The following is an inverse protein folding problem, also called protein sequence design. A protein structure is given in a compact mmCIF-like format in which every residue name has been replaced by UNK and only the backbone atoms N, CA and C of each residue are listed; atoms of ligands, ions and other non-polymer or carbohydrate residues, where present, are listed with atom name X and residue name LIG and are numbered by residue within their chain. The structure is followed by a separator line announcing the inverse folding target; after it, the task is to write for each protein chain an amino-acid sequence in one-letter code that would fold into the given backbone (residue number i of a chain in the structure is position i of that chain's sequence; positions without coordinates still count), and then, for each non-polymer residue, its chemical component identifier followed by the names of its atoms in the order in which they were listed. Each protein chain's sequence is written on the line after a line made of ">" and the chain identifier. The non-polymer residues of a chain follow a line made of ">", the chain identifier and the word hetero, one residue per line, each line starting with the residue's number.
data_IF_300874866284
#
_entry.id   IF_300874866284
#
_cell.length_a   1.000
_cell.length_b   1.000
_cell.length_c   1.000
_cell.angle_alpha   90.00
_cell.angle_beta   90.00
_cell.angle_gamma   90.00
#
_symmetry.space_group_name_H-M   'P 1'
#
loop_
_entity.id
_entity.type
_entity.pdbx_description
1 polymer ?
#
# COMPACT_ATOMS: atom_id res chain seq x y z
N UNK A 1 -13.33 31.73 -12.37
CA UNK A 1 -13.61 31.03 -11.08
C UNK A 1 -14.84 31.30 -10.51
N UNK A 2 -15.66 30.46 -10.07
CA UNK A 2 -17.30 30.23 -9.25
C UNK A 2 -17.18 31.24 -8.44
N UNK A 3 -17.53 32.34 -8.22
CA UNK A 3 -17.15 33.29 -6.60
C UNK A 3 -18.69 32.73 -6.26
N UNK A 4 -19.17 32.39 -5.14
CA UNK A 4 -20.32 32.51 -4.83
C UNK A 4 -20.26 33.13 -3.24
N UNK A 5 -21.28 34.55 -3.38
CA UNK A 5 -21.07 35.54 -2.39
C UNK A 5 -22.01 34.52 -1.17
N UNK A 6 -21.96 35.36 -0.05
CA UNK A 6 -22.40 34.33 0.99
C UNK A 6 -23.58 34.21 0.97
N UNK A 7 -24.93 34.43 0.47
CA UNK A 7 -26.14 33.82 0.99
C UNK A 7 -26.20 33.14 -0.57
N UNK A 8 -25.52 32.91 -1.49
CA UNK A 8 -25.73 32.16 -2.75
C UNK A 8 -24.98 31.05 -1.96
N UNK A 9 -23.72 31.09 -1.49
CA UNK A 9 -23.42 29.74 -1.15
C UNK A 9 -24.16 29.29 0.58
N UNK A 10 -24.40 30.09 1.02
CA UNK A 10 -25.93 29.16 2.16
C UNK A 10 -27.09 28.65 0.87
N UNK A 11 -27.61 28.97 0.10
CA UNK A 11 -28.56 28.49 -0.23
C UNK A 11 -28.31 27.59 -1.38
N UNK A 12 -27.24 27.22 -1.75
CA UNK A 12 -26.50 26.25 -2.80
C UNK A 12 -26.40 24.65 -2.46
N UNK A 13 -27.45 23.77 -3.31
CA UNK A 13 -27.27 22.39 -2.30
C UNK A 13 -26.39 21.85 -3.35
N UNK A 14 -25.90 20.54 -2.06
CA UNK A 14 -25.13 19.16 -2.93
C UNK A 14 -25.89 19.08 -4.40
N UNK A 15 -26.74 18.78 -4.32
CA UNK A 15 -27.44 18.49 -5.89
C UNK A 15 -27.32 19.87 -6.84
N UNK A 16 -27.35 20.53 -6.60
CA UNK A 16 -26.71 21.46 -7.32
C UNK A 16 -25.57 21.27 -8.48
N UNK A 17 -24.27 21.50 -6.72
CA UNK A 17 -22.93 21.20 -7.62
C UNK A 17 -22.51 20.03 -8.31
N UNK A 18 -23.20 19.06 -7.55
CA UNK A 18 -23.20 17.61 -8.22
C UNK A 18 -23.79 17.67 -9.60
N UNK A 19 -25.00 18.19 -10.22
CA UNK A 19 -25.32 18.33 -11.52
C UNK A 19 -24.22 19.43 -12.38
N UNK A 20 -24.03 20.11 -11.73
CA UNK A 20 -22.94 21.34 -12.40
C UNK A 20 -21.35 20.68 -12.51
N UNK A 21 -20.93 19.99 -11.81
CA UNK A 21 -20.03 19.07 -12.01
C UNK A 21 -20.25 17.84 -13.02
N UNK A 22 -20.79 17.23 -12.73
CA UNK A 22 -21.59 16.37 -13.74
C UNK A 22 -21.57 16.60 -15.27
N UNK A 23 -21.80 18.18 -15.32
CA UNK A 23 -22.27 18.74 -17.21
C UNK A 23 -20.98 19.10 -17.52
N UNK A 24 -19.72 19.22 -16.63
CA UNK A 24 -18.67 19.75 -17.07
C UNK A 24 -17.88 18.37 -17.49
N UNK A 25 -18.24 17.38 -16.86
CA UNK A 25 -17.63 16.00 -17.16
C UNK A 25 -16.76 15.58 -15.67
N UNK A 26 -16.95 16.12 -14.61
CA UNK A 26 -16.12 15.96 -13.54
C UNK A 26 -16.90 14.86 -12.83
N UNK A 27 -16.12 14.09 -12.49
CA UNK A 27 -16.78 12.59 -11.60
C UNK A 27 -16.45 13.28 -10.07
N UNK A 28 -17.14 13.73 -9.34
CA UNK A 28 -17.63 13.26 -8.09
C UNK A 28 -18.23 13.00 -6.91
N UNK A 29 -17.86 12.11 -5.80
CA UNK A 29 -18.76 11.71 -4.97
C UNK A 29 -19.49 13.05 -4.23
N UNK A 30 -21.08 12.52 -3.94
CA UNK A 30 -21.69 13.78 -3.19
C UNK A 30 -21.31 13.61 -1.72
N UNK A 31 -20.83 12.69 -1.33
CA UNK A 31 -19.91 12.54 0.32
C UNK A 31 -19.26 13.92 0.30
N UNK A 32 -18.09 13.84 -0.74
CA UNK A 32 -16.98 14.86 -1.22
C UNK A 32 -17.35 16.43 -1.51
N UNK A 33 -18.52 16.63 -2.30
CA UNK A 33 -19.46 17.29 -2.38
C UNK A 33 -19.91 18.62 -1.16
N UNK A 34 -20.38 17.68 0.18
CA UNK A 34 -21.12 17.80 0.88
C UNK A 34 -20.19 18.54 1.67
N UNK A 35 -19.05 17.35 2.02
CA UNK A 35 -18.19 17.93 2.94
C UNK A 35 -16.99 19.02 2.77
N UNK A 36 -17.14 19.21 1.05
CA UNK A 36 -16.62 20.84 0.75
C UNK A 36 -17.80 22.16 0.93
N UNK A 37 -18.71 21.82 0.56
CA UNK A 37 -19.54 22.58 1.19
C UNK A 37 -19.46 23.02 2.68
N UNK A 38 -19.69 22.08 3.35
CA UNK A 38 -19.71 22.40 4.91
C UNK A 38 -18.55 22.99 4.92
N UNK A 39 -17.20 23.23 4.76
CA UNK A 39 -15.92 23.58 4.93
C UNK A 39 -15.94 25.20 4.69
N UNK A 40 -16.61 25.34 3.18
CA UNK A 40 -17.03 26.85 2.42
C UNK A 40 -18.07 27.65 3.44
N UNK A 41 -18.77 26.85 3.75
CA UNK A 41 -20.16 27.76 4.76
C UNK A 41 -19.37 27.45 6.78
N UNK A 42 -18.40 27.47 6.56
CA UNK A 42 -17.76 27.25 7.68
C UNK A 42 -17.46 29.13 8.37
N UNK A 43 -17.89 29.53 9.83
CA UNK A 43 -17.16 30.56 9.94
C UNK A 43 -15.97 30.39 10.79
N UNK A 44 -14.99 31.14 10.40
CA UNK A 44 -14.03 31.25 11.31
C UNK A 44 -13.94 32.77 11.73
N UNK A 45 -13.47 32.69 13.01
CA UNK A 45 -13.18 34.34 13.87
C UNK A 45 -12.26 34.95 12.69
N UNK A 46 -11.98 36.34 12.52
CA UNK A 46 -10.65 37.16 12.16
C UNK A 46 -9.88 36.82 13.29
N UNK A 47 -9.95 37.04 14.33
CA UNK A 47 -8.95 36.50 15.49
C UNK A 47 -8.07 34.95 15.36
N UNK A 48 -9.13 33.50 14.81
CA UNK A 48 -8.50 32.38 14.33
C UNK A 48 -7.98 32.53 12.79
N UNK A 49 -8.24 33.59 12.39
CA UNK A 49 -7.41 33.33 10.90
C UNK A 49 -6.07 34.30 11.04
N UNK A 50 -5.91 35.55 11.54
CA UNK A 50 -4.61 36.20 12.08
C UNK A 50 -3.95 35.09 12.62
N UNK A 51 -4.39 34.65 13.83
CA UNK A 51 -3.52 33.42 14.84
C UNK A 51 -2.93 32.28 13.76
N UNK A 52 -3.86 31.44 12.92
CA UNK A 52 -3.78 30.37 12.30
C UNK A 52 -2.42 30.83 11.24
N UNK A 53 -2.82 32.17 10.22
CA UNK A 53 -1.46 33.12 9.85
C UNK A 53 -0.22 32.76 10.14
N UNK A 54 -0.24 33.87 11.11
CA UNK A 54 1.24 33.90 11.95
C UNK A 54 1.60 32.60 12.22
N UNK A 55 0.79 31.60 13.16
CA UNK A 55 0.93 30.20 13.31
C UNK A 55 2.24 29.51 12.35
N UNK A 56 1.29 29.62 10.53
CA UNK A 56 1.65 29.23 9.42
C UNK A 56 3.28 29.60 8.82
N UNK A 57 3.11 31.21 9.04
CA UNK A 57 4.44 31.74 8.79
C UNK A 57 5.51 31.55 9.46
N UNK A 58 5.50 31.33 10.98
CA UNK A 58 6.34 31.11 12.23
C UNK A 58 7.09 29.97 12.22
N UNK A 59 6.29 28.73 12.11
CA UNK A 59 6.44 27.48 11.84
C UNK A 59 7.55 26.98 10.88
N UNK A 60 8.76 26.11 11.56
CA UNK A 60 9.79 25.83 10.33
C UNK A 60 8.95 24.97 9.50
N UNK A 61 9.42 25.15 8.27
CA UNK A 61 8.99 24.49 6.96
C UNK A 61 9.07 23.17 7.07
N UNK A 62 8.22 22.71 6.74
CA UNK A 62 7.84 20.72 6.48
C UNK A 62 7.57 19.84 5.92
N UNK A 63 8.35 19.17 4.84
CA UNK A 63 8.11 18.46 4.22
C UNK A 63 6.99 17.88 3.82
N UNK A 64 6.12 18.96 3.35
CA UNK A 64 4.65 18.90 2.93
C UNK A 64 3.70 19.84 3.79
N UNK A 65 2.34 20.11 2.96
CA UNK A 65 1.61 20.79 4.07
C UNK A 65 0.71 20.26 5.30
N UNK A 66 0.69 18.63 5.20
CA UNK A 66 -0.16 17.99 5.94
C UNK A 66 0.66 18.23 7.56
N UNK A 67 2.22 17.61 7.48
CA UNK A 67 3.28 17.96 8.44
C UNK A 67 3.11 19.37 9.23
N UNK A 68 3.30 20.21 8.35
CA UNK A 68 3.03 21.57 9.25
C UNK A 68 1.83 21.77 10.12
N UNK A 69 0.73 21.34 9.04
CA UNK A 69 -0.54 21.18 9.80
C UNK A 69 -0.68 20.57 11.18
N UNK A 70 -0.10 19.59 11.46
CA UNK A 70 -0.15 18.14 12.35
C UNK A 70 0.54 18.90 13.70
N UNK A 71 2.29 19.99 13.14
CA UNK A 71 2.27 20.72 14.15
C UNK A 71 1.60 21.78 14.44
N UNK A 72 0.99 22.36 13.86
CA UNK A 72 0.27 23.86 14.24
C UNK A 72 -0.99 23.44 15.21
N UNK A 73 -1.32 22.25 14.96
CA UNK A 73 -2.78 21.99 15.45
C UNK A 73 -2.60 21.29 17.47
N UNK A 74 -0.68 21.29 17.24
CA UNK A 74 -0.02 20.60 18.62
C UNK A 74 0.48 21.74 19.23
N UNK A 75 0.19 23.29 19.27
CA UNK A 75 0.50 24.23 19.92
C UNK A 75 -0.64 24.51 21.18
N UNK A 76 0.06 24.44 22.29
CA UNK A 76 -1.12 24.67 23.56
C UNK A 76 -2.07 25.92 23.18
N UNK A 77 -1.62 27.21 22.35
CA UNK A 77 -2.31 28.44 22.15
C UNK A 77 -3.61 28.30 21.16
N UNK A 78 -3.19 26.73 20.27
CA UNK A 78 -3.90 26.48 19.00
C UNK A 78 -5.27 26.47 19.29
N UNK A 79 -6.41 27.45 18.32
CA UNK A 79 -7.52 27.51 18.55
C UNK A 79 -8.46 25.93 18.32
N UNK A 80 -9.43 25.54 19.42
CA UNK A 80 -10.07 24.41 19.31
C UNK A 80 -10.90 24.37 18.00
N UNK A 81 -10.96 24.55 16.74
CA UNK A 81 -11.64 24.83 15.82
C UNK A 81 -12.30 23.19 14.85
N UNK A 82 -13.50 22.79 14.92
CA UNK A 82 -13.80 21.94 14.31
C UNK A 82 -13.62 21.94 12.92
N UNK A 83 -13.27 20.90 12.24
CA UNK A 83 -12.96 20.47 11.15
C UNK A 83 -13.29 21.31 9.88
N UNK A 84 -14.68 21.30 9.64
CA UNK A 84 -15.10 22.18 8.52
C UNK A 84 -14.08 23.80 8.56
N UNK A 85 -14.18 24.39 10.00
CA UNK A 85 -13.71 25.49 10.46
C UNK A 85 -12.11 25.59 10.11
N UNK A 86 -11.35 24.37 10.64
CA UNK A 86 -9.77 24.63 9.84
C UNK A 86 -9.72 24.45 8.69
N UNK A 87 -10.53 23.84 8.21
CA UNK A 87 -10.08 23.48 6.16
C UNK A 87 -10.10 24.83 5.74
N UNK A 88 -11.37 25.84 6.28
CA UNK A 88 -11.66 26.69 5.65
C UNK A 88 -10.94 27.86 6.11
N UNK A 89 -10.43 27.72 7.54
CA UNK A 89 -8.96 28.29 7.42
C UNK A 89 -7.41 28.44 6.72
N UNK A 90 -8.03 27.08 6.49
CA UNK A 90 -6.50 26.33 5.90
C UNK A 90 -6.51 26.70 3.94
N UNK A 91 -7.73 26.52 3.64
CA UNK A 91 -8.17 26.92 2.49
C UNK A 91 -7.67 28.59 1.97
N UNK A 92 -8.25 29.37 3.39
CA UNK A 92 -7.30 30.67 3.16
C UNK A 92 -6.10 30.94 3.14
N UNK A 93 -5.31 29.98 3.60
CA UNK A 93 -4.22 30.02 3.46
C UNK A 93 -3.34 29.79 1.69
N UNK A 94 -4.40 28.91 1.29
CA UNK A 94 -3.45 28.30 -0.01
C UNK A 94 -3.28 26.49 0.08
N UNK A 95 -3.97 26.34 1.48
CA UNK A 95 -3.61 24.89 1.78
C UNK A 95 -5.10 23.73 1.93
N UNK A 96 -4.89 23.11 0.73
CA UNK A 96 -5.88 22.14 0.60
C UNK A 96 -5.68 20.64 1.25
N UNK A 97 -6.74 20.41 2.49
CA UNK A 97 -6.77 19.27 3.27
C UNK A 97 -7.93 18.40 3.28
N UNK A 98 -8.00 16.92 2.48
CA UNK A 98 -9.07 16.34 2.74
C UNK A 98 -10.20 16.30 3.89
N UNK A 99 -11.60 16.05 3.65
CA UNK A 99 -11.85 15.99 5.14
C UNK A 99 -11.45 14.42 5.99
N UNK A 100 -11.33 13.61 5.43
CA UNK A 100 -10.74 12.53 6.34
C UNK A 100 -9.01 12.34 6.87
N UNK A 101 -8.64 13.33 6.37
CA UNK A 101 -7.31 13.48 6.80
C UNK A 101 -7.53 14.87 7.75
N UNK A 102 -7.96 15.71 7.58
CA UNK A 102 -8.53 16.85 8.72
C UNK A 102 -9.04 16.04 10.21
N UNK A 103 -10.16 15.66 9.59
CA UNK A 103 -10.57 15.11 11.39
C UNK A 103 -9.62 13.85 11.97
N UNK A 104 -8.98 13.28 11.10
CA UNK A 104 -7.47 12.43 11.53
C UNK A 104 -6.70 13.12 12.21
N UNK A 105 -6.55 14.10 12.12
CA UNK A 105 -5.40 15.18 12.81
C UNK A 105 -5.89 15.83 13.79
N UNK A 106 -7.28 16.06 13.89
CA UNK A 106 -7.82 16.81 14.76
C UNK A 106 -8.40 15.74 16.33
N UNK A 107 -8.73 14.52 15.67
CA UNK A 107 -8.95 13.67 16.76
C UNK A 107 -7.31 13.08 17.42
N UNK A 108 -6.60 12.70 17.14
CA UNK A 108 -5.29 12.73 17.71
C UNK A 108 -4.40 14.10 18.05
N UNK A 109 -4.46 15.34 17.62
CA UNK A 109 -3.98 16.72 17.86
C UNK A 109 -4.49 16.98 19.76
N UNK A 110 -5.84 16.81 19.92
CA UNK A 110 -6.03 16.60 21.62
C UNK A 110 -6.27 16.23 22.59
N UNK A 111 -5.40 14.94 22.02
CA UNK A 111 -5.47 13.78 22.74
C UNK A 111 -3.82 13.87 23.52
N UNK A 112 -3.90 14.20 25.03
CA UNK A 112 -3.19 14.13 26.08
C UNK A 112 -2.42 12.79 26.30
N UNK A 113 -1.32 12.24 26.01
CA UNK A 113 -0.76 11.21 26.08
C UNK A 113 0.06 11.15 27.30
N UNK A 114 0.34 10.71 28.70
CA UNK A 114 1.52 10.23 29.41
C UNK A 114 2.64 9.99 28.72
N UNK A 115 3.71 10.72 29.55
CA UNK A 115 4.79 10.90 28.98
C UNK A 115 5.27 9.15 29.33
N UNK A 116 5.01 8.57 30.13
CA UNK A 116 5.59 7.18 30.70
C UNK A 116 4.84 6.08 29.31
N UNK A 117 3.51 6.36 29.17
CA UNK A 117 3.54 5.67 27.69
C UNK A 117 3.94 6.00 26.35
N UNK A 118 4.65 7.05 26.27
CA UNK A 118 5.30 7.34 25.38
C UNK A 118 6.87 6.92 25.16
N UNK A 119 7.23 6.95 26.28
CA UNK A 119 8.48 5.92 26.73
C UNK A 119 8.80 4.53 26.58
N UNK A 120 7.55 4.34 27.05
CA UNK A 120 7.36 2.80 27.17
C UNK A 120 7.14 2.50 25.36
N UNK A 121 6.19 3.15 24.79
CA UNK A 121 6.35 2.59 23.71
C UNK A 121 7.44 2.67 22.47
N UNK A 122 8.37 4.18 22.77
CA UNK A 122 9.52 4.40 22.44
C UNK A 122 10.33 2.67 22.91
N UNK A 123 10.55 2.49 23.94
CA UNK A 123 11.38 0.87 24.79
C UNK A 123 11.03 0.26 23.66
N UNK A 124 9.35 -0.49 23.86
CA UNK A 124 9.03 -1.47 23.08
C UNK A 124 9.52 -1.36 21.41
N UNK A 125 9.32 -0.16 21.20
CA UNK A 125 9.78 -0.09 19.58
C UNK A 125 11.31 -0.11 18.74
N UNK A 126 12.05 0.16 20.21
CA UNK A 126 14.04 0.00 20.00
C UNK A 126 13.71 -1.40 20.42
N UNK A 127 12.98 -2.40 20.99
CA UNK A 127 13.23 -3.93 21.45
C UNK A 127 13.08 -4.40 20.22
N UNK A 128 12.14 -3.92 18.68
CA UNK A 128 12.05 -4.71 17.54
C UNK A 128 13.00 -4.36 16.74
N UNK A 129 13.87 -3.49 17.21
CA UNK A 129 14.63 -2.80 15.97
C UNK A 129 15.26 -3.53 14.65
N UNK A 130 15.35 -5.02 15.15
CA UNK A 130 15.62 -6.09 13.90
C UNK A 130 14.55 -6.46 12.87
N UNK A 131 13.20 -5.86 13.16
CA UNK A 131 11.84 -6.21 12.41
C UNK A 131 12.56 -5.10 11.41
N UNK A 132 12.34 -5.28 9.88
CA UNK A 132 12.76 -4.04 9.16
C UNK A 132 11.58 -3.66 8.78
N UNK A 133 10.18 -4.15 8.83
CA UNK A 133 8.86 -3.66 8.13
C UNK A 133 7.88 -2.98 9.49
N UNK A 134 7.56 -2.14 9.28
CA UNK A 134 7.19 -1.13 10.01
C UNK A 134 5.64 -1.88 10.80
N UNK A 135 4.73 -2.00 9.69
CA UNK A 135 3.61 -2.55 10.20
C UNK A 135 4.06 -4.00 11.14
N UNK A 136 5.03 -4.70 10.32
CA UNK A 136 5.48 -6.03 11.30
C UNK A 136 5.75 -5.84 13.16
N UNK A 137 6.75 -4.51 12.79
CA UNK A 137 7.59 -3.81 13.74
C UNK A 137 6.15 -3.19 15.03
N UNK A 138 5.32 -2.38 14.44
CA UNK A 138 4.15 -2.17 14.74
C UNK A 138 3.22 -3.17 15.49
N UNK A 139 2.82 -4.49 15.38
CA UNK A 139 2.24 -5.51 15.69
C UNK A 139 2.86 -6.59 16.86
N UNK A 140 4.44 -6.46 16.42
CA UNK A 140 5.37 -6.91 17.84
C UNK A 140 5.04 -5.74 18.73
N UNK A 141 5.54 -5.13 18.61
CA UNK A 141 5.02 -4.04 19.82
C UNK A 141 3.61 -3.81 20.64
N UNK A 142 2.55 -4.30 19.30
CA UNK A 142 1.58 -4.10 20.14
C UNK A 142 0.77 -5.74 20.74
N UNK A 143 1.70 -6.88 20.67
CA UNK A 143 1.79 -7.80 21.33
C UNK A 143 2.06 -7.98 22.82
N UNK A 144 2.95 -6.71 22.98
CA UNK A 144 3.66 -7.03 24.04
C UNK A 144 2.92 -6.47 24.87
N UNK A 145 2.24 -7.60 26.45
CA UNK A 145 1.85 -7.22 27.55
C UNK A 145 1.69 -6.06 28.10
N UNK A 146 2.45 -5.21 28.27
CA UNK A 146 2.52 -3.54 29.05
C UNK A 146 1.85 -2.78 28.13
N UNK A 147 2.10 -2.96 26.98
CA UNK A 147 1.48 -2.28 25.59
C UNK A 147 0.14 -2.48 25.29
N UNK A 148 -0.84 -3.98 25.26
CA UNK A 148 -1.51 -4.48 25.65
C UNK A 148 -2.55 -3.73 26.85
N UNK A 149 -2.43 -3.86 28.25
CA UNK A 149 -2.03 -3.34 29.06
C UNK A 149 -2.91 -1.95 29.25
N UNK A 150 -2.20 -1.11 28.11
CA UNK A 150 -2.74 0.51 28.25
C UNK A 150 -3.98 0.57 27.81
N UNK A 151 -4.57 -0.62 26.80
CA UNK A 151 -5.53 -0.39 25.90
C UNK A 151 -6.06 0.76 25.55
N UNK A 152 -4.82 1.38 24.76
CA UNK A 152 -4.70 2.82 23.62
C UNK A 152 -5.98 2.39 22.73
N UNK A 153 -6.51 3.08 22.21
CA UNK A 153 -7.54 3.56 21.43
C UNK A 153 -6.56 3.80 19.64
N UNK A 154 -7.46 3.39 18.55
CA UNK A 154 -5.97 4.06 17.14
C UNK A 154 -5.69 5.46 17.25
N UNK A 155 -6.30 6.26 17.75
CA UNK A 155 -5.56 7.82 17.40
C UNK A 155 -4.86 8.25 18.90
N UNK A 156 -5.16 7.67 20.06
CA UNK A 156 -4.36 7.53 21.42
C UNK A 156 -2.83 6.65 21.20
N UNK A 157 -2.45 5.46 20.47
CA UNK A 157 -1.55 4.89 19.64
C UNK A 157 -0.99 5.52 18.77
N UNK A 158 -1.61 6.08 17.99
CA UNK A 158 -1.53 7.00 16.92
C UNK A 158 -0.45 8.21 17.67
N UNK A 159 -0.89 8.41 18.25
CA UNK A 159 -0.49 10.21 19.25
C UNK A 159 1.00 9.36 19.86
N UNK A 160 0.69 8.46 20.95
CA UNK A 160 1.68 7.89 21.68
C UNK A 160 3.16 7.66 20.72
N UNK A 161 2.88 6.63 19.15
CA UNK A 161 3.78 6.60 18.60
C UNK A 161 4.68 7.84 17.77
N UNK A 162 3.98 9.34 17.98
CA UNK A 162 4.37 10.69 17.47
C UNK A 162 4.88 10.50 18.48
N UNK A 163 4.92 10.73 19.49
CA UNK A 163 5.37 11.53 20.82
C UNK A 163 6.44 10.34 21.12
N UNK A 164 6.33 9.76 20.94
CA UNK A 164 8.12 8.39 21.13
C UNK A 164 8.88 8.69 19.69
N UNK A 165 8.43 9.73 19.16
CA UNK A 165 9.75 9.60 17.61
C UNK A 165 9.02 8.49 16.71
N UNK A 166 8.13 7.96 16.52
CA UNK A 166 7.82 7.15 15.33
C UNK A 166 6.78 7.51 14.51
N UNK A 167 7.61 7.62 12.83
CA UNK A 167 6.78 8.51 11.99
C UNK A 167 5.80 6.83 11.42
N UNK A 168 4.58 6.76 12.52
CA UNK A 168 4.02 5.60 11.35
C UNK A 168 2.48 6.16 10.90
N UNK A 169 1.79 6.31 10.19
CA UNK A 169 0.85 6.63 9.48
C UNK A 169 -0.44 5.72 10.08
N UNK A 170 -1.18 6.68 10.49
CA UNK A 170 -2.65 6.41 11.28
C UNK A 170 -2.79 4.85 10.34
N UNK A 171 -3.13 4.63 8.88
CA UNK A 171 -4.14 3.56 8.61
C UNK A 171 -3.13 2.12 8.59
N UNK A 172 -1.50 2.85 8.54
CA UNK A 172 -0.96 1.43 9.69
C UNK A 172 -1.18 1.07 10.91
N UNK A 173 -1.34 1.91 11.85
CA UNK A 173 -1.96 1.98 13.04
C UNK A 173 -3.60 0.68 13.32
N UNK A 174 -4.21 1.60 12.23
CA UNK A 174 -5.84 0.55 12.35
C UNK A 174 -5.46 -0.83 11.50
N UNK A 175 -4.49 -0.79 10.60
CA UNK A 175 -4.44 -2.28 9.73
C UNK A 175 -3.69 -3.29 10.83
N UNK A 176 -2.89 -2.46 11.39
CA UNK A 176 -1.98 -3.31 12.80
C UNK A 176 -3.30 -3.94 14.00
N UNK A 177 -3.92 -2.73 14.25
CA UNK A 177 -4.85 -3.23 14.82
C UNK A 177 -6.06 -3.84 14.62
N UNK A 178 -6.29 -4.32 13.36
CA UNK A 178 -7.44 -4.96 12.83
C UNK A 178 -6.57 -6.34 12.94
N UNK A 179 -5.68 -6.49 12.36
CA UNK A 179 -5.22 -7.64 12.56
C UNK A 179 -4.99 -8.56 13.82
N UNK A 180 -5.10 -7.33 14.94
CA UNK A 180 -4.94 -8.09 16.07
C UNK A 180 -6.03 -8.16 16.62
N UNK A 181 -7.55 -7.98 16.19
CA UNK A 181 -8.98 -8.05 16.43
C UNK A 181 -9.47 -9.13 16.55
N UNK A 182 -8.57 -9.96 15.16
CA UNK A 182 -8.94 -11.34 14.95
C UNK A 182 -8.53 -12.52 15.84
N UNK A 183 -9.84 -12.49 16.80
CA UNK A 183 -9.46 -13.85 17.84
C UNK A 183 -8.93 -15.00 17.01
N UNK A 184 -7.26 -15.61 17.56
CA UNK A 184 -6.77 -16.53 17.31
C UNK A 184 -7.47 -17.42 18.76
N UNK A 185 -7.83 -18.71 17.77
CA UNK A 185 -8.55 -19.99 18.79
C UNK A 185 -7.07 -20.54 19.31
N UNK A 186 -7.53 -21.83 20.63
CA UNK A 186 -6.36 -22.42 20.94
C UNK A 186 -5.96 -23.51 19.89
N UNK A 187 -7.15 -24.06 19.07
CA UNK A 187 -6.94 -24.78 18.08
C UNK A 187 -6.00 -24.46 16.79
N UNK A 188 -6.66 -23.24 16.86
CA UNK A 188 -5.47 -22.57 15.44
C UNK A 188 -4.21 -22.44 15.94
N UNK A 189 -3.38 -22.18 17.32
CA UNK A 189 -2.39 -21.89 17.60
C UNK A 189 -1.97 -23.16 17.87
N UNK A 190 -2.30 -24.43 18.57
CA UNK A 190 -1.94 -25.76 18.23
C UNK A 190 -1.73 -26.14 16.69
N UNK A 191 -2.13 -26.02 15.83
CA UNK A 191 -2.21 -26.52 14.57
C UNK A 191 -1.32 -25.70 14.26
N UNK A 192 -0.73 -24.48 14.05
CA UNK A 192 0.35 -23.82 13.97
C UNK A 192 1.61 -24.68 14.32
N UNK A 193 1.53 -25.07 15.77
CA UNK A 193 2.59 -24.78 16.73
C UNK A 193 3.03 -26.96 15.83
N UNK A 194 2.07 -27.39 15.81
CA UNK A 194 1.98 -28.92 15.25
C UNK A 194 3.25 -28.79 13.81
N UNK A 195 2.48 -27.75 12.64
CA UNK A 195 2.87 -27.79 11.49
C UNK A 195 3.95 -27.07 10.74
N UNK A 196 4.25 -25.84 11.29
CA UNK A 196 5.05 -25.01 11.14
C UNK A 196 6.83 -25.47 11.43
N UNK A 197 6.97 -26.34 11.99
CA UNK A 197 8.57 -26.77 12.52
C UNK A 197 8.95 -27.66 11.52
N UNK A 198 7.99 -28.38 11.05
CA UNK A 198 8.01 -29.52 9.58
C UNK A 198 8.50 -29.08 8.24
N UNK A 199 8.37 -27.38 8.42
CA UNK A 199 8.24 -26.28 7.10
C UNK A 199 9.53 -26.49 6.90
N UNK A 200 10.35 -26.50 5.77
CA UNK A 200 11.73 -26.53 5.31
C UNK A 200 12.14 -25.20 4.89
N UNK A 201 13.26 -24.51 6.20
CA UNK A 201 13.54 -23.14 6.04
C UNK A 201 14.11 -22.39 4.85
N UNK A 202 14.61 -23.47 3.88
CA UNK A 202 15.24 -23.38 2.57
C UNK A 202 14.03 -22.67 1.95
N UNK A 203 13.08 -23.10 2.00
CA UNK A 203 11.98 -22.39 0.84
C UNK A 203 11.76 -20.95 1.51
N UNK A 204 11.29 -20.34 0.10
CA UNK A 204 10.82 -18.93 0.13
C UNK A 204 9.89 -18.45 0.96
N UNK A 205 9.63 -17.48 1.92
CA UNK A 205 8.45 -17.19 2.74
C UNK A 205 7.38 -17.29 2.36
N UNK A 206 6.86 -17.05 0.77
CA UNK A 206 5.92 -17.43 0.06
C UNK A 206 5.73 -18.90 -0.07
N UNK A 207 6.69 -19.67 -0.07
CA UNK A 207 6.34 -21.06 -0.31
C UNK A 207 6.30 -21.71 1.13
N UNK A 208 7.19 -21.03 2.18
CA UNK A 208 6.83 -22.04 3.25
C UNK A 208 5.47 -21.59 3.68
N UNK A 209 4.71 -20.35 3.69
CA UNK A 209 3.40 -20.24 3.67
C UNK A 209 2.50 -20.97 3.30
N UNK A 210 2.61 -21.16 1.95
CA UNK A 210 1.71 -22.14 0.94
C UNK A 210 2.09 -23.72 1.15
N UNK A 211 3.25 -24.22 1.53
CA UNK A 211 3.45 -25.62 2.53
C UNK A 211 2.86 -25.78 3.54
N UNK A 212 2.53 -24.79 4.44
CA UNK A 212 1.66 -24.96 5.58
C UNK A 212 0.58 -24.59 5.08
N UNK A 213 0.14 -24.13 4.21
CA UNK A 213 -1.66 -24.10 3.80
C UNK A 213 -1.65 -25.23 3.64
N UNK A 214 -0.89 -26.24 3.02
CA UNK A 214 -1.12 -27.64 2.42
C UNK A 214 -1.14 -28.68 4.02
N UNK A 215 -0.54 -28.43 4.74
CA UNK A 215 -0.33 -29.30 5.43
C UNK A 215 -2.01 -30.09 6.16
N UNK A 216 -1.96 -31.10 6.51
CA UNK A 216 -3.19 -32.00 7.28
C UNK A 216 -4.10 -31.36 8.36
N UNK A 217 -5.39 -31.47 8.32
CA UNK A 217 -5.96 -30.64 8.94
C UNK A 217 -6.83 -29.29 9.03
N UNK A 218 -7.13 -29.37 7.20
CA UNK A 218 -7.35 -27.74 7.21
C UNK A 218 -7.88 -26.84 7.89
N UNK A 219 -7.71 -26.21 8.47
CA UNK A 219 -8.17 -25.36 9.20
C UNK A 219 -8.96 -23.95 8.96
N UNK A 220 -9.79 -23.38 8.90
CA UNK A 220 -10.69 -22.58 8.50
C UNK A 220 -9.73 -21.01 9.06
N UNK A 221 -8.86 -20.35 8.19
CA UNK A 221 -8.09 -19.01 8.95
C UNK A 221 -8.08 -17.86 8.14
N UNK A 222 -8.01 -16.93 8.58
CA UNK A 222 -8.06 -15.88 7.48
C UNK A 222 -6.43 -15.37 7.08
N UNK A 223 -6.29 -14.40 6.17
CA UNK A 223 -4.89 -13.97 5.99
C UNK A 223 -4.76 -13.07 7.53
N UNK A 224 -5.24 -12.14 8.17
CA UNK A 224 -4.79 -11.86 9.49
C UNK A 224 -4.44 -12.30 11.19
N UNK A 225 -5.43 -13.15 10.45
CA UNK A 225 -5.11 -14.71 11.69
C UNK A 225 -3.99 -15.28 11.11
N UNK A 226 -3.92 -15.86 10.25
CA UNK A 226 -2.42 -16.10 9.62
C UNK A 226 -1.25 -15.41 9.81
N UNK A 227 -1.34 -14.43 10.04
CA UNK A 227 -0.08 -13.11 9.47
C UNK A 227 0.47 -13.13 11.23
N UNK A 228 -0.64 -13.19 11.95
CA UNK A 228 -0.60 -13.12 13.37
C UNK A 228 -0.24 -14.61 14.20
N UNK A 229 0.04 -15.29 13.65
CA UNK A 229 0.58 -16.38 13.97
C UNK A 229 1.72 -16.57 13.84
N UNK A 230 2.16 -15.98 12.60
CA UNK A 230 3.61 -15.80 11.46
C UNK A 230 4.53 -15.00 12.82
N UNK A 231 3.85 -14.17 13.19
CA UNK A 231 4.30 -13.31 14.06
C UNK A 231 4.53 -12.88 15.65
N UNK A 232 3.74 -14.42 16.29
CA UNK A 232 3.72 -14.67 17.39
C UNK A 232 4.99 -15.29 17.32
N UNK A 233 4.94 -16.47 16.40
CA UNK A 233 6.42 -17.50 16.24
C UNK A 233 7.35 -16.71 15.59
N UNK A 234 7.50 -15.17 15.51
CA UNK A 234 8.79 -14.11 15.56
C UNK A 234 9.25 -14.58 13.87
N UNK A 235 8.20 -14.59 13.25
CA UNK A 235 8.60 -15.26 11.43
C UNK A 235 8.57 -14.03 10.60
N UNK A 236 9.78 -13.66 10.55
CA UNK A 236 9.41 -11.81 9.45
C UNK A 236 8.81 -12.06 8.05
N UNK A 237 7.47 -12.42 7.81
CA UNK A 237 6.82 -12.20 7.26
C UNK A 237 5.52 -11.74 6.71
N UNK A 238 5.44 -11.26 5.78
CA UNK A 238 4.99 -9.77 5.46
C UNK A 238 3.14 -10.06 5.23
N UNK A 239 2.36 -9.53 5.49
CA UNK A 239 0.70 -9.94 5.56
C UNK A 239 0.27 -9.57 3.82
N UNK A 240 1.10 -9.73 3.19
CA UNK A 240 0.98 -9.54 1.39
C UNK A 240 1.14 -11.08 1.33
N UNK A 241 2.23 -11.26 1.49
CA UNK A 241 3.01 -12.40 1.39
C UNK A 241 1.65 -13.57 2.26
N UNK A 242 1.07 -13.83 3.18
CA UNK A 242 -0.12 -14.25 3.67
C UNK A 242 -1.16 -14.37 3.03
N UNK A 243 -1.65 -12.73 2.79
CA UNK A 243 -2.52 -13.02 1.42
C UNK A 243 -2.67 -13.49 0.57
N UNK A 244 -1.37 -13.40 -0.42
CA UNK A 244 -1.70 -14.15 -1.57
C UNK A 244 -1.37 -15.59 -1.49
N UNK A 245 -1.07 -16.08 -0.55
CA UNK A 245 -0.73 -17.51 -0.59
C UNK A 245 -1.38 -18.36 0.09
N UNK A 246 -2.54 -17.56 0.98
CA UNK A 246 -3.91 -17.61 1.26
C UNK A 246 -5.22 -17.79 0.25
N UNK A 247 -5.30 -17.19 -0.51
CA UNK A 247 -5.48 -17.13 -1.72
C UNK A 247 -5.51 -17.83 -3.03
N UNK A 248 -4.16 -18.20 -3.15
CA UNK A 248 -3.70 -19.08 -4.15
C UNK A 248 -3.90 -20.26 -3.18
N UNK A 249 -3.76 -20.82 -2.66
CA UNK A 249 -4.16 -21.82 -1.39
C UNK A 249 -6.07 -22.27 -1.31
N UNK A 250 -6.64 -21.55 -1.56
CA UNK A 250 -7.86 -21.08 -2.17
C UNK A 250 -8.71 -20.89 -3.28
N UNK A 251 -8.28 -20.80 -4.08
CA UNK A 251 -8.46 -20.78 -5.32
C UNK A 251 -9.05 -21.72 -6.13
N UNK A 252 -9.84 -21.38 -6.64
CA UNK A 252 -10.68 -22.89 -7.63
C UNK A 252 -10.53 -22.64 -8.64
N UNK A 253 -9.67 -23.76 -9.60
CA UNK A 253 -9.90 -23.82 -10.54
C UNK A 253 -10.50 -24.39 -11.73
N UNK A 254 -11.10 -23.52 -12.30
CA UNK A 254 -11.93 -24.28 -13.17
C UNK A 254 -11.73 -25.17 -14.50
N UNK A 255 -12.41 -26.45 -15.05
CA UNK A 255 -11.85 -27.12 -15.89
C UNK A 255 -11.51 -26.35 -17.05
N UNK A 256 -12.42 -25.44 -17.51
CA UNK A 256 -11.97 -24.02 -18.72
C UNK A 256 -10.88 -23.31 -18.19
N UNK A 257 -10.39 -23.11 -17.39
CA UNK A 257 -8.99 -22.88 -16.61
C UNK A 257 -7.98 -23.54 -17.15
N UNK A 258 -8.28 -24.81 -16.99
CA UNK A 258 -6.78 -25.78 -17.29
C UNK A 258 -6.85 -25.88 -18.60
N UNK A 259 -7.90 -26.18 -19.45
CA UNK A 259 -8.31 -26.02 -20.61
C UNK A 259 -7.56 -25.19 -21.39
N UNK A 260 -7.89 -24.25 -21.19
CA UNK A 260 -7.31 -22.56 -21.65
C UNK A 260 -5.67 -22.76 -21.63
N UNK A 261 -5.16 -23.03 -20.17
CA UNK A 261 -3.64 -23.11 -19.56
C UNK A 261 -2.89 -24.41 -21.18
N UNK A 262 -3.23 -25.55 -20.80
CA UNK A 262 -2.83 -26.75 -21.63
C UNK A 262 -2.64 -26.17 -23.21
N UNK A 263 -3.55 -25.50 -23.57
CA UNK A 263 -3.47 -24.75 -25.26
C UNK A 263 -2.61 -23.98 -24.83
N UNK A 264 -2.43 -23.26 -24.02
CA UNK A 264 -1.50 -21.75 -24.00
C UNK A 264 -0.64 -22.17 -24.06
N UNK A 265 0.09 -23.14 -22.90
CA UNK A 265 1.20 -23.60 -22.92
C UNK A 265 2.03 -24.92 -24.05
N UNK A 266 0.98 -25.26 -24.58
CA UNK A 266 1.28 -25.54 -25.79
C UNK A 266 1.95 -24.98 -27.05
N UNK A 267 1.59 -23.87 -26.98
CA UNK A 267 1.59 -22.64 -27.85
C UNK A 267 2.60 -21.76 -27.31
N UNK A 268 3.24 -21.87 -26.31
CA UNK A 268 4.13 -21.12 -25.47
C UNK A 268 5.64 -20.85 -26.08
N UNK A 269 5.79 -19.27 -26.14
CA UNK A 269 7.28 -19.37 -27.05
C UNK A 269 8.41 -19.77 -26.41
N UNK A 270 9.03 -20.40 -26.60
CA UNK A 270 10.33 -21.05 -25.90
C UNK A 270 10.68 -20.10 -24.70
N UNK A 271 11.34 -20.71 -23.96
CA UNK A 271 12.20 -19.77 -22.91
C UNK A 271 12.94 -19.06 -23.26
N UNK A 272 14.35 -19.61 -24.20
CA UNK A 272 15.47 -19.33 -24.44
C UNK A 272 15.25 -17.63 -24.20
N UNK A 273 16.51 -17.22 -23.75
CA UNK A 273 17.08 -15.72 -23.56
C UNK A 273 15.62 -14.74 -22.75
N UNK A 274 14.51 -15.20 -22.15
CA UNK A 274 13.60 -14.60 -21.51
C UNK A 274 13.47 -15.02 -20.32
N UNK A 275 12.93 -13.39 -19.30
CA UNK A 275 12.81 -14.04 -18.16
C UNK A 275 11.66 -14.93 -18.03
N UNK A 276 11.44 -15.54 -16.74
CA UNK A 276 10.06 -15.93 -16.23
C UNK A 276 8.81 -14.93 -16.85
N UNK A 277 9.16 -13.40 -16.28
CA UNK A 277 7.57 -13.15 -16.24
C UNK A 277 7.73 -12.17 -17.51
N UNK A 278 8.60 -12.05 -18.48
CA UNK A 278 8.16 -11.83 -19.44
C UNK A 278 7.84 -12.55 -20.96
N UNK A 279 7.77 -14.18 -20.23
CA UNK A 279 7.69 -15.40 -21.05
C UNK A 279 6.40 -15.57 -20.80
N UNK A 280 5.94 -15.49 -19.17
CA UNK A 280 4.18 -15.33 -18.98
C UNK A 280 3.67 -14.55 -19.42
N UNK A 281 4.24 -13.20 -19.62
CA UNK A 281 3.73 -11.92 -19.90
C UNK A 281 3.20 -12.47 -21.55
N UNK A 282 3.90 -12.43 -22.41
CA UNK A 282 3.56 -13.03 -24.11
C UNK A 282 2.89 -13.74 -24.32
N UNK A 283 3.17 -15.15 -23.51
CA UNK A 283 2.16 -16.37 -22.86
C UNK A 283 0.36 -15.60 -23.10
N UNK A 284 0.48 -14.92 -22.02
CA UNK A 284 -0.70 -14.27 -21.82
C UNK A 284 -1.46 -13.07 -22.71
N UNK A 285 -0.58 -12.90 -23.43
CA UNK A 285 -0.52 -11.77 -24.83
C UNK A 285 -1.29 -12.60 -26.17
N UNK A 286 -0.94 -13.89 -25.98
CA UNK A 286 -1.19 -14.47 -27.07
C UNK A 286 -2.56 -15.03 -26.80
N UNK A 287 -2.73 -15.91 -25.50
CA UNK A 287 -3.89 -16.61 -25.60
C UNK A 287 -5.11 -15.80 -25.57
N UNK A 288 -6.81 -15.88 -26.26
CA UNK A 288 -7.38 -15.24 -26.26
C UNK A 288 -7.82 -15.00 -24.32
N UNK A 289 -7.92 -13.34 -24.17
CA UNK A 289 -7.97 -13.20 -22.76
C UNK A 289 -8.97 -13.59 -21.69
N UNK A 290 -8.90 -14.87 -21.30
CA UNK A 290 -9.48 -15.43 -20.13
C UNK A 290 -9.53 -14.77 -18.85
N UNK A 291 -10.94 -14.69 -17.97
CA UNK A 291 -10.66 -14.03 -16.95
C UNK A 291 -10.30 -14.56 -15.59
N UNK A 292 -9.11 -14.54 -15.37
CA UNK A 292 -7.95 -15.25 -14.30
C UNK A 292 -7.48 -14.93 -13.16
N UNK A 293 -7.95 -14.48 -11.90
CA UNK A 293 -6.66 -14.16 -11.15
C UNK A 293 -5.53 -14.53 -11.19
N UNK A 294 -4.53 -13.54 -10.23
CA UNK A 294 -3.41 -13.57 -10.10
C UNK A 294 -3.02 -15.65 -9.18
N UNK A 295 -3.92 -15.44 -8.10
CA UNK A 295 -4.19 -16.53 -7.60
C UNK A 295 -4.55 -17.95 -8.11
N UNK A 296 -5.37 -17.74 -9.07
CA UNK A 296 -5.74 -18.85 -10.04
C UNK A 296 -4.93 -18.88 -11.14
N UNK A 297 -4.59 -18.42 -12.07
CA UNK A 297 -3.25 -18.10 -12.76
C UNK A 297 -1.90 -19.05 -12.29
N UNK A 298 -1.40 -18.47 -11.12
CA UNK A 298 -0.71 -19.25 -10.29
C UNK A 298 -0.80 -20.51 -9.83
N UNK A 299 -2.04 -21.16 -9.54
CA UNK A 299 -2.36 -22.20 -8.90
C UNK A 299 -1.91 -23.65 -10.15
N UNK A 300 -2.73 -22.65 -11.23
CA UNK A 300 -2.64 -23.84 -11.89
C UNK A 300 -1.60 -24.24 -13.04
N UNK A 301 -0.37 -22.93 -12.62
CA UNK A 301 0.81 -23.04 -13.51
C UNK A 301 1.72 -24.29 -12.51
N UNK A 302 0.95 -23.98 -10.97
CA UNK A 302 2.06 -25.06 -10.14
C UNK A 302 0.99 -26.56 -10.76
N UNK A 303 0.23 -26.50 -10.60
CA UNK A 303 -0.39 -27.66 -11.48
C UNK A 303 0.15 -28.58 -12.36
N UNK A 304 1.05 -27.61 -13.45
CA UNK A 304 1.74 -28.04 -14.38
C UNK A 304 2.89 -28.29 -14.39
N UNK A 305 3.54 -28.26 -13.32
CA UNK A 305 4.75 -27.91 -12.99
C UNK A 305 5.93 -26.85 -13.35
N UNK A 306 4.83 -25.28 -13.15
CA UNK A 306 5.36 -24.01 -13.50
C UNK A 306 5.52 -23.58 -12.73
N UNK A 307 6.90 -23.66 -12.50
CA UNK A 307 7.17 -22.86 -10.73
C UNK A 307 7.79 -21.27 -11.16
N UNK A 308 6.85 -20.13 -10.86
CA UNK A 308 6.76 -18.99 -10.83
C UNK A 308 6.83 -18.30 -9.68
N UNK A 309 7.40 -17.17 -9.72
CA UNK A 309 7.40 -16.28 -8.06
C UNK A 309 6.22 -15.44 -8.46
N UNK A 310 5.31 -15.50 -7.04
CA UNK A 310 3.66 -15.16 -7.32
C UNK A 310 4.00 -13.82 -7.97
N UNK A 311 4.90 -12.88 -7.29
CA UNK A 311 5.14 -11.34 -8.05
C UNK A 311 5.22 -11.25 -9.74
N UNK A 312 6.16 -12.14 -10.18
CA UNK A 312 5.83 -12.35 -11.53
C UNK A 312 4.63 -12.33 -11.95
N UNK A 313 4.37 -13.92 -11.72
CA UNK A 313 2.40 -13.29 -11.87
C UNK A 313 1.77 -12.73 -12.09
N UNK A 314 1.91 -11.91 -10.54
CA UNK A 314 0.87 -10.78 -10.59
C UNK A 314 1.10 -9.82 -11.51
N UNK A 315 2.77 -9.21 -11.88
CA UNK A 315 2.88 -8.27 -12.53
C UNK A 315 3.22 -8.37 -14.23
N UNK A 316 2.96 -10.27 -14.62
CA UNK A 316 2.95 -10.17 -16.00
C UNK A 316 1.19 -10.35 -16.01
N UNK A 317 0.44 -10.58 -15.22
CA UNK A 317 -1.02 -10.52 -15.37
C UNK A 317 -1.59 -9.14 -15.79
N UNK A 318 -0.81 -8.12 -14.36
CA UNK A 318 -1.46 -6.71 -15.03
C UNK A 318 -1.03 -6.16 -16.32
N UNK A 319 0.64 -6.66 -16.88
CA UNK A 319 0.95 -5.68 -18.26
C UNK A 319 0.49 -6.51 -19.12
N UNK A 320 -0.35 -8.16 -19.17
CA UNK A 320 -1.01 -8.55 -20.16
C UNK A 320 -2.59 -7.61 -20.38
N UNK A 321 -3.08 -7.54 -18.98
CA UNK A 321 -4.16 -6.65 -18.90
C UNK A 321 -4.21 -4.99 -19.12
N UNK A 322 -3.39 -4.67 -19.40
CA UNK A 322 -3.18 -2.89 -19.56
C UNK A 322 -3.63 -2.62 -21.03
N UNK A 323 -5.07 -2.05 -21.04
CA UNK A 323 -5.16 -1.40 -22.58
C UNK A 323 -4.22 -0.94 -23.24
N UNK A 324 -3.45 -1.11 -24.32
CA UNK A 324 -2.55 -0.46 -25.08
C UNK A 324 -3.27 -0.08 -25.95
N UNK A 325 -3.08 0.42 -27.55
CA UNK A 325 -3.51 0.00 -28.75
C UNK A 325 -2.20 -0.05 -29.77
N UNK A 326 -2.55 -0.31 -30.78
CA UNK A 326 -1.82 -1.08 -31.93
C UNK A 326 -0.77 0.65 -32.37
N UNK A 327 -1.90 1.41 -32.05
CA UNK A 327 -1.19 3.08 -32.66
C UNK A 327 -0.39 3.26 -31.28
N UNK A 328 -0.45 3.38 -30.09
CA UNK A 328 0.59 3.33 -28.67
C UNK A 328 1.38 2.83 -28.74
N UNK A 329 1.48 1.47 -29.33
CA UNK A 329 2.58 0.99 -29.27
C UNK A 329 3.66 0.81 -30.87
N UNK A 330 3.15 1.36 -31.67
CA UNK A 330 3.83 1.78 -32.60
C UNK A 330 4.51 3.05 -32.54
N UNK A 331 3.70 3.65 -31.79
CA UNK A 331 4.23 5.18 -31.79
C UNK A 331 5.38 5.25 -30.34
N UNK A 332 5.63 4.58 -29.18
CA UNK A 332 6.19 4.08 -28.73
C UNK A 332 8.00 2.87 -29.07
N UNK A 333 7.14 2.08 -30.05
CA UNK A 333 8.38 1.64 -30.98
C UNK A 333 9.34 3.08 -31.56
N UNK A 334 8.83 3.99 -32.16
CA UNK A 334 9.11 4.99 -33.09
C UNK A 334 10.07 5.73 -32.03
N UNK A 335 9.61 6.34 -30.76
CA UNK A 335 10.47 6.65 -29.77
C UNK A 335 11.49 5.80 -29.34
N UNK A 336 11.34 4.53 -28.97
CA UNK A 336 12.64 3.89 -28.50
C UNK A 336 13.85 4.10 -29.46
N UNK A 337 13.45 3.83 -30.54
CA UNK A 337 14.15 3.52 -31.55
C UNK A 337 15.47 5.30 -31.96
N UNK A 338 14.45 6.01 -31.39
CA UNK A 338 14.99 7.95 -31.68
C UNK A 338 15.83 8.09 -30.60
N UNK A 339 15.73 7.38 -29.20
CA UNK A 339 16.33 7.66 -28.00
C UNK A 339 17.47 6.35 -27.96
N UNK A 340 18.71 6.56 -28.66
CA UNK A 340 19.90 6.01 -28.58
C UNK A 340 20.84 6.47 -27.24
N UNK A 341 21.28 5.47 -26.62
CA UNK A 341 21.91 5.43 -25.79
C UNK A 341 23.29 6.01 -26.09
N UNK A 342 23.81 6.96 -25.50
CA UNK A 342 25.68 6.98 -25.06
C UNK A 342 26.22 5.59 -24.91
N UNK A 343 27.37 5.53 -25.25
CA UNK A 343 27.56 4.00 -25.14
C UNK A 343 28.28 4.23 -23.38
N UNK A 344 28.19 5.25 -22.42
CA UNK A 344 28.54 5.30 -21.32
C UNK A 344 27.10 5.66 -20.24
N UNK A 345 25.71 5.55 -20.67
CA UNK A 345 25.20 6.29 -20.11
C UNK A 345 24.26 5.13 -19.47
N UNK A 346 23.60 5.43 -18.46
CA UNK A 346 23.00 4.32 -17.06
C UNK A 346 21.48 3.60 -18.04
N UNK A 347 21.05 2.55 -18.10
CA UNK A 347 20.10 2.44 -18.94
C UNK A 347 19.21 2.87 -18.18
N UNK A 348 18.60 3.60 -16.74
CA UNK A 348 17.84 4.02 -16.75
C UNK A 348 17.76 5.47 -17.37
N UNK A 349 18.48 5.95 -17.89
CA UNK A 349 18.76 7.52 -18.37
C UNK A 349 17.90 7.37 -20.00
N UNK A 350 18.31 6.16 -20.46
CA UNK A 350 16.66 5.68 -21.56
C UNK A 350 15.82 5.74 -21.47
N UNK A 351 14.98 4.85 -20.04
CA UNK A 351 13.78 4.90 -19.74
C UNK A 351 13.41 6.16 -19.63
N UNK A 352 14.09 7.26 -18.73
CA UNK A 352 13.52 8.49 -18.56
C UNK A 352 13.61 9.25 -20.13
N UNK A 353 14.31 9.03 -20.62
CA UNK A 353 14.60 10.00 -22.19
C UNK A 353 13.45 9.36 -22.79
N UNK A 354 13.23 8.16 -23.39
CA UNK A 354 11.78 7.53 -23.70
C UNK A 354 10.92 7.95 -22.88
N UNK A 355 10.50 7.89 -21.99
CA UNK A 355 9.32 8.87 -21.38
C UNK A 355 8.98 10.03 -21.24
N UNK A 356 9.86 11.03 -21.40
CA UNK A 356 10.38 12.18 -21.91
C UNK A 356 10.01 12.60 -23.19
N UNK A 357 10.04 11.59 -24.32
CA UNK A 357 9.94 12.19 -25.35
C UNK A 357 8.60 12.57 -25.78
N UNK A 358 8.53 13.88 -26.78
CA UNK A 358 6.70 14.22 -27.17
C UNK A 358 5.91 13.57 -27.94
N UNK A 359 6.71 12.17 -28.43
CA UNK A 359 5.82 11.02 -28.78
C UNK A 359 5.84 9.87 -28.63
N UNK A 360 6.24 10.28 -27.02
CA UNK A 360 5.71 8.81 -25.95
C UNK A 360 4.31 8.91 -26.02
N UNK A 361 3.91 7.85 -25.82
CA UNK A 361 2.30 7.39 -25.35
C UNK A 361 2.59 7.86 -23.74
N UNK A 362 1.45 8.23 -23.23
CA UNK A 362 0.89 8.52 -21.30
C UNK A 362 1.60 7.09 -20.72
N UNK A 363 2.68 6.57 -20.74
CA UNK A 363 2.91 5.46 -19.57
C UNK A 363 2.00 6.49 -18.02
N UNK A 364 1.38 5.63 -17.66
CA UNK A 364 0.98 5.99 -16.21
C UNK A 364 1.61 4.87 -15.22
N UNK A 365 1.72 3.30 -15.33
CA UNK A 365 1.95 2.93 -14.40
C UNK A 365 3.04 1.69 -14.89
N UNK A 366 3.64 1.28 -13.95
CA UNK A 366 4.72 0.41 -14.25
C UNK A 366 4.29 -0.95 -15.16
N UNK A 367 3.32 -1.55 -14.61
CA UNK A 367 2.63 -2.46 -15.43
C UNK A 367 2.59 -2.40 -17.22
N UNK A 368 1.94 -1.16 -17.41
CA UNK A 368 1.85 -0.58 -19.02
C UNK A 368 3.35 -0.26 -19.61
N UNK A 369 4.38 0.24 -18.90
CA UNK A 369 5.39 0.42 -19.18
C UNK A 369 6.28 -0.93 -19.48
N UNK A 370 6.24 -1.72 -18.71
CA UNK A 370 6.34 -3.07 -18.81
C UNK A 370 5.85 -4.09 -20.44
N UNK A 371 4.71 -3.62 -20.22
CA UNK A 371 3.91 -3.92 -21.87
C UNK A 371 4.48 -3.34 -23.08
N UNK A 372 4.71 -2.16 -22.61
CA UNK A 372 5.72 -1.53 -23.96
C UNK A 372 6.68 -1.73 -23.99
N UNK A 373 7.93 -2.46 -22.94
CA UNK A 373 9.31 -2.97 -23.10
C UNK A 373 9.46 -4.07 -23.78
N UNK A 374 8.03 -5.41 -23.55
CA UNK A 374 8.44 -6.42 -24.59
C UNK A 374 8.28 -6.14 -25.98
N UNK A 375 7.13 -5.49 -26.22
CA UNK A 375 7.02 -4.92 -27.63
C UNK A 375 8.24 -4.56 -27.90
N UNK A 376 9.39 -4.06 -27.47
CA UNK A 376 10.92 -4.01 -28.09
C UNK A 376 11.59 -4.45 -27.98
N UNK A 377 11.31 -5.88 -27.25
CA UNK A 377 12.57 -6.86 -27.46
C UNK A 377 13.05 -6.62 -25.96
N UNK A 378 12.57 -5.87 -25.04
CA UNK A 378 13.59 -5.51 -23.78
C UNK A 378 12.86 -5.76 -22.05
N UNK A 379 13.51 -6.32 -21.77
CA UNK A 379 12.58 -7.03 -20.71
C UNK A 379 13.60 -5.88 -19.05
N UNK A 380 12.56 -5.25 -18.03
CA UNK A 380 13.22 -4.75 -17.36
C UNK A 380 12.62 -4.79 -16.09
N UNK A 381 13.11 -4.86 -14.62
CA UNK A 381 12.39 -4.98 -13.55
C UNK A 381 11.03 -4.10 -13.27
N UNK A 382 10.19 -4.42 -12.48
CA UNK A 382 9.14 -3.26 -12.13
C UNK A 382 9.36 -1.91 -11.07
N UNK A 383 10.99 -2.46 -10.45
CA UNK A 383 10.88 -1.29 -9.97
C UNK A 383 12.04 -0.46 -10.21
N UNK A 384 12.70 -0.95 -11.26
CA UNK A 384 13.43 0.11 -12.52
C UNK A 384 12.14 0.93 -13.30
N UNK A 385 11.63 0.02 -13.59
CA UNK A 385 10.31 0.55 -14.79
C UNK A 385 9.67 2.06 -13.80
N UNK A 386 9.08 1.75 -12.43
CA UNK A 386 8.76 2.45 -11.50
C UNK A 386 9.75 3.71 -10.99
N UNK A 387 10.69 3.63 -10.88
CA UNK A 387 11.99 4.50 -10.63
C UNK A 387 11.84 5.54 -11.84
N UNK A 388 11.73 5.02 -12.91
CA UNK A 388 11.84 5.64 -14.12
C UNK A 388 10.52 6.87 -14.44
N UNK A 389 9.66 6.41 -14.10
CA UNK A 389 8.39 6.84 -14.32
C UNK A 389 8.21 7.88 -13.56
N UNK A 390 8.52 7.45 -12.26
CA UNK A 390 8.64 8.79 -11.07
C UNK A 390 9.92 9.80 -11.22
N UNK A 391 10.92 8.99 -11.57
CA UNK A 391 11.98 10.43 -11.95
C UNK A 391 11.43 11.33 -13.17
N UNK A 392 11.05 10.55 -14.16
CA UNK A 392 10.69 11.35 -15.11
C UNK A 392 9.30 12.71 -14.67
N UNK A 393 8.69 11.97 -13.94
CA UNK A 393 7.35 12.96 -13.40
C UNK A 393 7.80 14.29 -12.73
N UNK A 394 8.55 13.81 -11.78
CA UNK A 394 9.64 15.01 -10.77
C UNK A 394 10.50 16.25 -11.57
N UNK A 395 10.72 16.06 -12.76
CA UNK A 395 11.53 17.10 -13.39
C UNK A 395 10.29 17.74 -14.41
N UNK A 396 8.93 17.32 -14.81
CA UNK A 396 8.02 18.51 -15.27
C UNK A 396 6.43 17.75 -14.84
N UNK A 397 5.95 18.75 -13.77
CA UNK A 397 4.77 18.22 -13.07
C UNK A 397 3.80 17.50 -13.87
N UNK A 398 2.65 17.18 -13.77
CA UNK A 398 1.55 16.73 -14.79
C UNK A 398 0.87 18.55 -14.46
N UNK A 399 -0.25 19.14 -15.38
CA UNK A 399 -0.88 20.23 -15.16
C UNK A 399 -1.94 19.60 -14.61
N UNK A 400 -2.43 18.48 -13.81
CA UNK A 400 -3.13 17.94 -13.06
C UNK A 400 -3.05 16.85 -12.50
N UNK A 401 -3.11 16.48 -10.99
CA UNK A 401 -2.83 15.16 -10.45
C UNK A 401 -3.58 14.17 -10.69
N UNK A 402 -3.16 13.11 -10.94
CA UNK A 402 -3.27 12.04 -11.33
C UNK A 402 -3.70 11.17 -10.00
N UNK A 403 -5.01 10.27 -9.91
CA UNK A 403 -5.22 9.73 -8.63
C UNK A 403 -3.86 9.20 -8.82
N UNK A 404 -3.59 9.64 -6.61
CA UNK A 404 -2.73 8.31 -6.16
C UNK A 404 -2.99 7.26 -6.36
N UNK A 405 -2.75 6.58 -7.12
CA UNK A 405 -2.57 4.93 -7.08
C UNK A 405 -1.36 4.35 -5.88
N UNK A 406 -2.06 3.71 -4.87
CA UNK A 406 -0.97 3.67 -4.03
C UNK A 406 -0.15 2.01 -3.96
N UNK A 407 1.11 2.81 -5.29
CA UNK A 407 1.83 1.83 -5.36
C UNK A 407 2.50 1.31 -4.08
N UNK A 408 2.19 1.41 -3.39
CA UNK A 408 3.39 1.24 -2.06
C UNK A 408 2.73 -0.25 -1.62
N UNK A 409 1.73 -0.82 -1.46
CA UNK A 409 1.16 -2.01 -1.39
C UNK A 409 2.30 -3.01 -2.47
N UNK A 410 2.02 -2.42 -3.61
CA UNK A 410 3.03 -3.74 -4.47
C UNK A 410 4.22 -3.03 -4.45
N UNK A 411 5.24 -2.28 -4.14
CA UNK A 411 6.38 -2.18 -4.03
C UNK A 411 6.85 -2.93 -2.55
N UNK A 412 6.23 -2.50 -1.77
CA UNK A 412 6.36 -3.57 -0.37
C UNK A 412 6.51 -5.14 -0.58
N UNK A 413 5.25 -5.34 -0.83
CA UNK A 413 5.41 -6.62 -1.79
C UNK A 413 6.37 -7.10 -3.03
N UNK A 414 6.97 -6.27 -3.79
CA UNK A 414 8.63 -6.70 -4.01
C UNK A 414 9.59 -6.67 -3.28
N UNK A 415 9.79 -5.55 -2.31
CA UNK A 415 10.86 -4.98 -1.40
C UNK A 415 10.73 -6.21 -0.26
N UNK A 416 10.09 -7.02 0.04
CA UNK A 416 9.91 -8.66 1.40
C UNK A 416 10.26 -9.71 0.45
N UNK A 417 10.23 -9.95 -1.08
CA UNK A 417 10.32 -11.12 -1.71
C UNK A 417 12.05 -10.95 -2.02
N UNK A 418 12.66 -9.95 -2.60
CA UNK A 418 13.44 -9.77 -3.31
C UNK A 418 14.94 -10.07 -2.24
N UNK A 419 14.64 -9.56 -0.78
CA UNK A 419 15.65 -9.82 0.67
C UNK A 419 15.74 -10.48 1.40
N UNK A 420 16.01 -11.82 1.50
CA UNK A 420 16.23 -12.68 2.94
C UNK A 420 16.87 -13.65 2.38
N UNK A 421 17.90 -13.56 3.11
CA UNK A 421 19.24 -14.34 3.00
C UNK A 421 18.57 -15.89 4.12
N UNK A 422 19.28 -16.79 4.20
CA UNK A 422 18.96 -17.90 5.14
C UNK A 422 18.97 -17.63 6.42
N UNK A 423 17.87 -17.89 7.46
CA UNK A 423 17.85 -17.35 8.86
C UNK A 423 18.95 -18.50 9.69
N UNK A 424 19.65 -17.81 10.27
CA UNK A 424 20.84 -18.70 10.77
C UNK A 424 19.76 -18.72 12.52
N UNK A 425 20.68 -20.14 12.63
CA UNK A 425 19.70 -21.04 13.97
C UNK A 425 20.20 -19.77 15.38
N UNK A 426 19.42 -19.88 16.04
CA UNK A 426 19.33 -20.06 17.30
C UNK A 426 18.53 -19.33 18.81
N UNK A 427 17.76 -20.31 18.79
CA UNK A 427 17.69 -19.56 20.38
C UNK A 427 17.33 -18.51 21.44
N UNK A 428 16.53 -18.51 22.22
CA UNK A 428 15.82 -18.54 23.67
C UNK A 428 14.71 -17.66 24.05
N UNK A 429 13.48 -18.47 24.32
CA UNK A 429 12.38 -17.58 24.89
C UNK A 429 12.00 -16.92 25.96
N UNK A 430 11.08 -16.15 26.47
CA UNK A 430 10.47 -15.96 27.55
C UNK A 430 8.94 -17.00 28.21
N UNK A 431 9.19 -17.57 28.98
CA UNK A 431 7.91 -17.88 29.29
C UNK A 431 6.65 -18.07 29.53
N UNK A 432 5.72 -17.77 28.97
CA UNK A 432 4.00 -18.12 28.69
C UNK A 432 3.33 -18.50 29.71
N UNK A 433 3.70 -17.96 31.25
CA UNK A 433 2.72 -18.13 32.52
C UNK A 433 1.33 -17.50 32.69
N UNK A 434 1.54 -16.47 31.57
CA UNK A 434 0.55 -15.05 31.70
C UNK A 434 -1.15 -15.55 30.99
N UNK A 435 -1.62 -16.15 30.30
CA UNK A 435 -2.38 -16.80 29.70
C UNK A 435 -3.53 -17.63 30.72
N UNK A 436 -2.83 -17.89 31.77
CA UNK A 436 -3.58 -19.12 32.30
C UNK A 436 -4.47 -18.69 33.27
N UNK A 437 -5.02 -17.17 33.69
CA UNK A 437 -5.65 -16.65 35.07
C UNK A 437 -6.88 -16.34 34.91
N UNK A 438 -7.61 -16.22 33.44
CA UNK A 438 -8.58 -15.60 33.12
C UNK A 438 -10.16 -15.99 33.06
N UNK A 439 -9.54 -17.75 33.10
CA UNK A 439 -10.99 -18.65 32.93
C UNK A 439 -11.01 -19.74 34.14
N UNK A 440 -10.75 -19.04 35.26
CA UNK A 440 -10.63 -19.68 36.82
C UNK A 440 -10.72 -19.05 37.75
N UNK A 441 -11.76 -17.92 37.59
CA UNK A 441 -12.43 -17.08 38.71
C UNK A 441 -13.91 -16.60 38.35
#
# INVERSE_FOLDING_TARGET
>A
MFQLNREELAAVTTAQILRFLHSKKVSVQRVSVNSALRAARAEVSPENLQLIKKLWQSLPKEPGPLNQVRKMLRLEDFPRLTQPEMRKALWNLGVFVSASSMAQMISVAWLTIPKKTSDLIEAGWQKHAVIRHPLNRLVSLLLQPEIKALNLTEPQLNRALEDAGVDISYDRVRKARLALAENLTQEMWQWFQDNWPQIPARDTKWQRVLTLLKQKGNLAITAPQLWTLMLIAEENISPSVVSSALATHNAKISDELRDWMDISLANAPARDNKSSLMWLGLLLLQSSAHPVTAAELQKVLEEKGEYLHYGAVVHALSAARSEITDEELAQFRCVWDKVRLLPHSAKNVRLISVLRHPGCPRINSPSAFMRYMWHVGHDEGVSTLSRAIRDARVLYPPRQPAPAEDNTELLDMVLDMEDSPPASTSQTLPAFETIRRAASQ
#
